data_IF_705529731359
#
_entry.id   IF_705529731359
#
_cell.length_a   1.000
_cell.length_b   1.000
_cell.length_c   1.000
_cell.angle_alpha   90.00
_cell.angle_beta   90.00
_cell.angle_gamma   90.00
#
_symmetry.space_group_name_H-M   'P 1'
#
loop_
_entity.id
_entity.type
_entity.pdbx_description
1 polymer ?
#
# COMPACT_ATOMS: atom_id res chain seq x y z
N UNK A 1 -3.13 8.62 19.50
CA UNK A 1 -2.77 7.54 18.50
C UNK A 1 -2.67 8.24 16.64
N UNK A 2 -1.57 8.36 16.28
CA UNK A 2 -1.68 8.13 14.70
C UNK A 2 -2.04 7.24 14.12
N UNK A 3 -3.16 7.14 13.83
CA UNK A 3 -4.32 6.36 13.37
C UNK A 3 -3.51 5.89 11.82
N UNK A 4 -2.72 5.14 11.80
CA UNK A 4 -2.30 4.69 10.18
C UNK A 4 -3.51 3.88 9.11
N UNK A 5 -3.64 4.89 8.71
CA UNK A 5 -4.36 3.84 7.80
C UNK A 5 -3.91 3.01 5.75
N UNK A 6 -4.90 2.17 5.77
CA UNK A 6 -4.14 1.18 4.74
C UNK A 6 -4.25 2.20 3.14
N UNK A 7 -3.25 2.29 2.85
CA UNK A 7 -3.50 2.97 1.49
C UNK A 7 -4.13 2.36 0.43
N UNK A 8 -4.49 1.16 0.66
CA UNK A 8 -5.61 0.56 -0.39
C UNK A 8 -6.95 0.57 -0.24
N UNK A 9 -7.20 0.82 1.18
CA UNK A 9 -8.56 0.55 1.27
C UNK A 9 -9.12 1.53 2.65
N UNK A 10 -7.96 2.02 2.81
CA UNK A 10 -7.88 3.43 4.03
C UNK A 10 -8.80 2.36 4.93
N UNK A 11 -8.63 1.34 5.55
CA UNK A 11 -8.88 0.19 6.66
C UNK A 11 -8.13 1.18 7.65
N UNK A 12 -7.97 1.18 9.22
CA UNK A 12 -7.46 1.46 10.05
C UNK A 12 -5.49 -0.03 10.20
N UNK A 13 -5.22 0.69 10.10
CA UNK A 13 -3.59 -0.27 10.14
C UNK A 13 -3.53 -0.51 11.77
N UNK A 14 -3.34 -1.58 11.90
CA UNK A 14 -3.03 -1.61 13.53
C UNK A 14 -0.98 -2.22 13.51
N UNK A 15 -0.96 -2.98 14.37
CA UNK A 15 0.77 -3.12 14.24
C UNK A 15 0.95 -4.37 13.34
N UNK A 16 -0.07 -4.60 12.73
CA UNK A 16 0.38 -5.76 12.02
C UNK A 16 0.79 -5.21 10.56
N UNK A 17 0.21 -3.79 10.50
CA UNK A 17 0.60 -3.63 9.05
C UNK A 17 2.12 -3.79 8.56
N UNK A 18 2.00 -4.04 6.77
CA UNK A 18 3.55 -4.36 6.11
C UNK A 18 3.20 -2.80 5.47
N UNK A 19 4.71 -2.68 5.14
CA UNK A 19 5.55 -1.89 4.45
C UNK A 19 5.51 -2.25 3.38
N UNK A 20 4.99 -1.49 1.91
CA UNK A 20 5.40 -2.23 0.77
C UNK A 20 6.09 -0.68 0.44
N UNK A 21 7.15 -1.04 -0.54
CA UNK A 21 7.98 0.19 -1.54
C UNK A 21 7.08 0.38 -2.77
N UNK A 22 6.49 1.00 -3.25
CA UNK A 22 5.74 1.62 -4.58
C UNK A 22 6.46 2.87 -5.01
N UNK A 23 7.21 2.80 -6.27
CA UNK A 23 7.39 3.77 -6.87
C UNK A 23 8.33 4.67 -5.92
N UNK A 24 9.43 3.92 -5.16
CA UNK A 24 10.15 4.51 -4.71
C UNK A 24 9.73 5.28 -3.09
N UNK A 25 8.15 5.23 -2.61
CA UNK A 25 7.64 5.58 -1.84
C UNK A 25 7.41 4.14 -1.13
N UNK A 26 7.66 4.69 0.94
CA UNK A 26 7.26 2.90 1.75
C UNK A 26 6.03 3.59 1.79
N UNK A 27 4.90 2.60 1.98
CA UNK A 27 3.81 3.09 2.54
C UNK A 27 2.94 1.88 2.74
N UNK A 28 1.89 1.92 3.92
CA UNK A 28 1.45 1.02 4.27
C UNK A 28 0.10 0.40 4.54
N UNK A 29 -0.12 -0.92 4.92
CA UNK A 29 -1.12 -2.05 4.18
C UNK A 29 -1.78 -2.87 5.19
N UNK A 30 -2.89 -2.62 4.88
CA UNK A 30 -3.43 -4.30 6.20
C UNK A 30 -2.81 -5.16 6.02
N UNK A 31 -3.19 -6.13 4.74
CA UNK A 31 -2.95 -7.42 4.00
C UNK A 31 -2.00 -7.32 2.74
N UNK A 32 -1.45 -8.72 2.40
CA UNK A 32 -0.79 -8.79 1.16
C UNK A 32 -1.22 -8.14 0.10
N UNK A 33 -2.74 -8.75 0.03
CA UNK A 33 -3.75 -8.40 -0.96
C UNK A 33 -3.66 -6.98 -1.36
N UNK A 34 -3.78 -6.23 0.11
CA UNK A 34 -3.84 -4.64 -0.05
C UNK A 34 -2.57 -4.31 -1.05
N UNK A 35 -1.44 -5.13 -0.90
CA UNK A 35 0.03 -4.65 -1.34
C UNK A 35 0.39 -4.64 -2.19
N UNK A 36 -0.46 -6.04 -3.25
CA UNK A 36 -0.19 -6.59 -4.51
C UNK A 36 -1.27 -5.45 -5.19
N UNK A 37 -2.20 -5.45 -5.24
CA UNK A 37 -3.17 -4.25 -5.71
C UNK A 37 -2.69 -3.17 -5.95
N UNK A 38 -1.89 -2.56 -4.78
CA UNK A 38 -0.98 -1.36 -5.26
C UNK A 38 0.17 -1.38 -5.39
N UNK A 39 0.80 -2.74 -5.54
CA UNK A 39 2.27 -2.99 -6.75
C UNK A 39 1.42 -2.86 -8.06
N UNK A 40 0.40 -3.87 -8.53
CA UNK A 40 0.06 -3.97 -9.71
C UNK A 40 -0.23 -2.41 -10.40
N UNK A 41 -1.33 -1.80 -9.67
CA UNK A 41 -2.05 -0.71 -10.29
C UNK A 41 -0.71 0.40 -10.43
N UNK A 42 0.57 0.15 -9.53
CA UNK A 42 1.68 1.09 -9.92
C UNK A 42 2.31 0.82 -11.19
N UNK A 43 2.13 -0.37 -11.07
CA UNK A 43 3.51 -1.22 -12.19
C UNK A 43 2.27 -1.12 -13.81
N UNK A 44 1.03 -0.86 -13.53
CA UNK A 44 0.18 -0.72 -14.51
C UNK A 44 0.10 1.11 -14.63
N UNK A 45 0.45 1.82 -14.33
CA UNK A 45 0.45 2.92 -14.54
C UNK A 45 1.77 3.86 -14.88
N UNK A 46 2.82 2.64 -14.38
CA UNK A 46 4.35 2.84 -14.96
C UNK A 46 4.67 2.99 -16.00
N UNK A 47 4.41 1.55 -16.37
CA UNK A 47 4.06 0.77 -17.85
C UNK A 47 3.81 1.78 -19.38
N UNK A 48 2.85 3.24 -19.02
CA UNK A 48 1.86 4.03 -19.23
C UNK A 48 2.25 5.34 -19.59
N UNK A 49 3.75 5.19 -19.52
CA UNK A 49 4.55 6.43 -20.15
C UNK A 49 5.57 6.39 -20.93
#
# INVERSE_FOLDING_TARGET
>A
MSEKTCAACDCELDANAIQVKIGGKTVEVCCEECAEKLREAHASAASGR
#
